data_IF_154157200669
#
_entry.id   IF_154157200669
#
_cell.length_a   1.000
_cell.length_b   1.000
_cell.length_c   1.000
_cell.angle_alpha   90.00
_cell.angle_beta   90.00
_cell.angle_gamma   90.00
#
_symmetry.space_group_name_H-M   'P 1'
#
loop_
_entity.id
_entity.type
_entity.pdbx_description
1 polymer ?
#
# COMPACT_ATOMS: atom_id res chain seq x y z
N UNK A 1 4.18 6.46 19.47
CA UNK A 1 5.70 6.23 20.17
C UNK A 1 6.53 5.90 18.95
N UNK A 2 7.62 6.75 18.97
CA UNK A 2 8.39 6.55 17.99
C UNK A 2 9.03 5.15 17.46
N UNK A 3 8.70 5.33 16.03
CA UNK A 3 9.47 3.87 15.47
C UNK A 3 10.39 4.02 14.80
N UNK A 4 11.50 3.51 15.20
CA UNK A 4 13.01 3.20 14.62
C UNK A 4 13.29 2.01 13.47
N UNK A 5 13.06 2.78 11.76
CA UNK A 5 13.20 1.78 10.93
C UNK A 5 14.20 0.92 11.29
N UNK A 6 15.38 1.13 11.23
CA UNK A 6 16.39 0.24 11.14
C UNK A 6 16.70 -0.50 12.15
N UNK A 7 16.07 -0.41 13.48
CA UNK A 7 16.16 -1.16 14.53
C UNK A 7 15.17 -1.60 14.59
N UNK A 8 14.03 -2.11 13.99
CA UNK A 8 12.73 -2.34 14.02
C UNK A 8 12.21 -2.26 15.34
N UNK A 9 12.01 -1.22 16.07
CA UNK A 9 11.94 -1.04 17.66
C UNK A 9 11.22 -0.02 17.96
N UNK A 10 10.30 0.12 18.82
CA UNK A 10 9.32 0.94 19.28
C UNK A 10 10.35 1.78 20.53
N UNK A 11 10.52 2.70 20.62
CA UNK A 11 11.18 3.60 21.62
C UNK A 11 10.45 4.53 22.50
N UNK A 12 10.30 4.22 23.80
CA UNK A 12 9.91 5.38 24.46
C UNK A 12 10.38 6.85 25.11
N UNK A 13 10.12 7.74 25.35
CA UNK A 13 10.46 9.04 25.16
C UNK A 13 11.73 9.20 26.15
N UNK A 14 11.51 8.08 27.62
CA UNK A 14 12.69 7.95 28.60
C UNK A 14 14.05 6.82 27.72
N UNK A 15 13.62 6.30 26.59
CA UNK A 15 14.69 6.13 26.24
C UNK A 15 15.42 6.49 25.15
N UNK A 16 15.03 7.46 24.91
CA UNK A 16 15.78 8.54 23.66
C UNK A 16 17.20 9.25 24.75
N UNK A 17 17.62 9.77 23.53
CA UNK A 17 18.73 10.66 23.72
C UNK A 17 18.26 11.79 23.90
N UNK A 18 18.75 13.03 25.10
CA UNK A 18 18.25 14.19 25.30
C UNK A 18 17.89 15.64 24.40
N UNK A 19 18.18 14.91 23.17
CA UNK A 19 18.28 15.31 21.43
C UNK A 19 16.69 14.84 20.96
N UNK A 20 16.45 13.49 21.71
CA UNK A 20 15.44 12.91 20.99
C UNK A 20 15.75 12.42 19.64
N UNK A 21 16.98 11.56 19.75
CA UNK A 21 18.22 10.08 18.88
C UNK A 21 17.80 9.33 19.29
N UNK A 22 17.53 8.39 18.36
CA UNK A 22 17.97 6.79 19.08
C UNK A 22 19.19 6.45 19.20
N UNK A 23 19.35 6.19 21.00
CA UNK A 23 20.91 5.74 20.87
C UNK A 23 21.39 5.00 20.30
N UNK A 24 20.95 3.98 19.68
CA UNK A 24 21.26 2.72 18.60
C UNK A 24 21.90 2.91 17.63
N UNK A 25 21.11 4.03 16.35
CA UNK A 25 21.30 4.46 15.40
C UNK A 25 21.62 5.83 15.12
N UNK A 26 21.98 6.78 16.13
CA UNK A 26 21.79 8.45 16.13
C UNK A 26 20.87 9.01 15.53
N UNK A 27 19.91 8.37 15.01
CA UNK A 27 18.82 9.29 13.96
C UNK A 27 17.80 9.64 14.76
N UNK A 28 17.56 10.75 14.29
CA UNK A 28 16.25 11.72 14.31
C UNK A 28 15.07 11.29 14.43
N UNK A 29 14.31 10.39 15.37
CA UNK A 29 12.79 9.80 15.62
C UNK A 29 11.81 10.97 15.33
N UNK A 30 12.05 12.07 14.01
CA UNK A 30 10.85 12.66 13.55
C UNK A 30 10.02 12.66 12.70
N UNK A 31 9.15 12.42 13.14
CA UNK A 31 7.71 11.53 11.99
C UNK A 31 7.42 12.24 11.41
N UNK A 32 7.43 13.78 11.41
CA UNK A 32 7.43 15.03 10.44
C UNK A 32 8.44 14.77 9.18
N UNK A 33 9.48 14.23 9.70
CA UNK A 33 10.70 14.55 8.50
C UNK A 33 10.68 13.26 7.37
N UNK A 34 10.10 12.03 7.84
CA UNK A 34 9.50 10.83 6.94
C UNK A 34 8.45 11.39 6.02
N UNK A 35 7.29 12.39 6.24
CA UNK A 35 6.88 12.86 5.42
C UNK A 35 6.99 13.71 4.52
N UNK A 36 8.26 14.92 4.92
CA UNK A 36 8.97 15.96 4.38
C UNK A 36 10.02 15.15 3.06
N UNK A 37 10.16 13.98 3.28
CA UNK A 37 11.33 13.14 2.57
C UNK A 37 10.77 12.64 1.34
N UNK A 38 9.59 12.24 1.49
CA UNK A 38 8.67 11.55 0.28
C UNK A 38 7.47 12.67 -0.03
N UNK A 39 8.49 13.53 -1.28
CA UNK A 39 8.01 14.36 -1.73
C UNK A 39 6.54 13.29 -2.96
N UNK A 40 5.33 13.89 -3.31
CA UNK A 40 5.23 13.03 -4.33
C UNK A 40 5.38 12.41 -5.83
N UNK A 41 6.29 13.19 -5.98
CA UNK A 41 7.31 12.83 -7.24
C UNK A 41 8.60 11.67 -6.73
N UNK A 42 8.72 11.38 -5.74
CA UNK A 42 9.61 10.37 -5.51
C UNK A 42 8.98 8.61 -5.70
N UNK A 43 7.09 8.87 -5.00
CA UNK A 43 6.09 7.74 -4.94
C UNK A 43 5.80 7.72 -6.46
N UNK A 44 6.47 7.43 -6.85
CA UNK A 44 6.02 6.69 -8.40
C UNK A 44 4.91 5.62 -8.59
N UNK A 45 3.67 6.85 -8.50
CA UNK A 45 2.42 5.31 -8.01
C UNK A 45 1.96 4.87 -9.27
N UNK A 46 2.42 5.13 -10.04
CA UNK A 46 2.13 4.75 -11.52
C UNK A 46 2.73 3.04 -11.98
N UNK A 47 4.60 3.60 -11.83
CA UNK A 47 5.20 2.24 -11.30
C UNK A 47 4.98 1.17 -10.43
N UNK A 48 4.31 1.39 -9.14
CA UNK A 48 3.94 0.31 -8.42
C UNK A 48 2.25 0.42 -8.46
N UNK A 49 2.08 0.95 -9.32
CA UNK A 49 0.43 0.48 -9.57
C UNK A 49 0.55 -0.32 -11.07
N UNK A 50 1.79 -1.04 -11.44
CA UNK A 50 1.58 -2.34 -11.76
C UNK A 50 0.56 -2.70 -13.10
N UNK A 51 0.60 -1.72 -13.64
CA UNK A 51 -0.50 -2.52 -14.81
C UNK A 51 0.46 -3.10 -15.69
N UNK A 52 1.50 -4.37 -15.13
CA UNK A 52 1.70 -5.16 -15.31
C UNK A 52 0.49 -6.04 -15.93
N UNK A 53 0.16 -6.40 -17.46
CA UNK A 53 -0.40 -7.19 -17.41
C UNK A 53 -0.38 -8.81 -16.56
N UNK A 54 -0.51 -8.87 -15.65
CA UNK A 54 -0.37 -9.60 -14.74
C UNK A 54 -2.02 -10.18 -14.78
N UNK A 55 -2.02 -11.18 -16.11
CA UNK A 55 -2.84 -11.26 -16.67
C UNK A 55 -3.74 -12.03 -15.84
N UNK A 56 -4.60 -11.42 -15.56
CA UNK A 56 -6.12 -12.07 -14.78
C UNK A 56 -6.04 -13.41 -14.70
N UNK A 57 -6.30 -13.75 -13.54
CA UNK A 57 -6.01 -15.13 -13.40
C UNK A 57 -7.03 -16.26 -14.41
N UNK A 58 -6.66 -17.41 -14.99
CA UNK A 58 -7.39 -17.49 -16.34
C UNK A 58 -8.85 -17.75 -15.91
N UNK A 59 -8.98 -18.00 -14.80
CA UNK A 59 -10.38 -18.27 -13.95
C UNK A 59 -10.67 -17.12 -13.70
N UNK A 60 -10.70 -16.05 -13.50
CA UNK A 60 -11.34 -14.75 -13.40
C UNK A 60 -12.12 -14.17 -15.02
N UNK A 61 -11.74 -14.66 -15.57
CA UNK A 61 -12.13 -14.61 -17.13
C UNK A 61 -13.29 -15.73 -17.41
N UNK A 62 -13.28 -16.19 -16.33
CA UNK A 62 -14.34 -17.63 -16.72
C UNK A 62 -15.43 -17.32 -15.65
N UNK A 63 -15.09 -16.24 -15.11
CA UNK A 63 -15.97 -15.95 -13.94
C UNK A 63 -16.93 -15.19 -14.30
N UNK A 64 -16.46 -13.81 -15.20
CA UNK A 64 -16.31 -12.57 -16.02
C UNK A 64 -17.67 -13.18 -16.84
N UNK A 65 -16.95 -14.31 -17.68
CA UNK A 65 -18.04 -14.86 -19.00
C UNK A 65 -18.97 -15.11 -18.29
N UNK A 66 -19.19 -16.03 -16.92
CA UNK A 66 -20.22 -16.81 -16.49
C UNK A 66 -21.58 -16.07 -16.01
N UNK A 67 -20.57 -14.60 -15.62
CA UNK A 67 -22.08 -13.36 -15.30
C UNK A 67 -22.28 -12.72 -16.62
N UNK A 68 -21.79 -12.52 -17.16
CA UNK A 68 -22.27 -12.11 -18.42
C UNK A 68 -23.30 -12.37 -19.23
N UNK A 69 -23.38 -13.96 -19.37
CA UNK A 69 -23.80 -14.48 -20.68
C UNK A 69 -25.39 -15.11 -19.10
N UNK A 70 -25.23 -14.87 -18.24
CA UNK A 70 -26.49 -15.45 -17.19
C UNK A 70 -27.39 -13.58 -16.72
N UNK A 71 -26.42 -12.40 -17.00
CA UNK A 71 -26.92 -11.35 -16.65
C UNK A 71 -28.11 -11.32 -18.41
N UNK A 72 -27.37 -11.86 -19.45
CA UNK A 72 -27.56 -11.40 -20.92
C UNK A 72 -28.92 -12.10 -20.92
N UNK A 73 -28.97 -13.58 -20.53
CA UNK A 73 -30.11 -14.57 -20.34
C UNK A 73 -31.00 -13.50 -19.55
N UNK A 74 -30.74 -13.55 -18.76
CA UNK A 74 -32.19 -12.68 -17.21
C UNK A 74 -32.16 -11.65 -17.97
N UNK A 75 -31.92 -10.78 -19.09
CA UNK A 75 -32.71 -9.50 -19.64
C UNK A 75 -33.52 -10.07 -20.33
N UNK A 76 -32.97 -10.81 -21.22
CA UNK A 76 -33.74 -11.75 -22.55
C UNK A 76 -35.18 -12.23 -21.90
N UNK A 77 -34.86 -12.58 -20.69
CA UNK A 77 -36.29 -13.54 -20.22
C UNK A 77 -36.81 -12.37 -19.26
N UNK A 78 -36.51 -11.38 -18.88
CA UNK A 78 -37.50 -10.01 -18.12
C UNK A 78 -37.99 -9.40 -19.57
N UNK A 79 -37.21 -9.20 -20.46
CA UNK A 79 -37.98 -8.22 -21.70
C UNK A 79 -39.04 -9.49 -22.63
N UNK A 80 -39.09 -10.94 -22.67
CA UNK A 80 -39.58 -11.49 -23.50
C UNK A 80 -40.56 -12.55 -22.62
#
# INVERSE_FOLDING_TARGET
MPWCEPCARYFAPSAMSSEGECPQCGRTLDSSQLATRVSADSLDLKKMAGMEDEKLPWHFKLLVFLLVAYLGWRVVDLFM
#
